data_IF_561248427919
#
_entry.id   IF_561248427919
#
_cell.length_a   1.000
_cell.length_b   1.000
_cell.length_c   1.000
_cell.angle_alpha   90.00
_cell.angle_beta   90.00
_cell.angle_gamma   90.00
#
_symmetry.space_group_name_H-M   'P 1'
#
loop_
_entity.id
_entity.type
_entity.pdbx_description
1 polymer ?
#
# COMPACT_ATOMS: atom_id res chain seq x y z
N UNK A 1 23.46 -18.89 -3.18
CA UNK A 1 22.85 -17.48 -3.62
C UNK A 1 24.05 -16.60 -4.05
N UNK A 2 23.55 -16.30 -5.20
CA UNK A 2 24.57 -15.24 -5.90
C UNK A 2 24.00 -14.09 -5.98
N UNK A 3 24.85 -12.62 -5.48
CA UNK A 3 24.71 -11.32 -5.00
C UNK A 3 25.31 -10.77 -6.61
N UNK A 4 23.89 -10.41 -6.97
CA UNK A 4 24.24 -9.81 -8.05
C UNK A 4 24.71 -8.04 -7.89
N UNK A 5 24.11 -7.62 -6.66
CA UNK A 5 24.94 -6.11 -6.72
C UNK A 5 24.90 -6.21 -4.88
N UNK A 6 25.96 -5.62 -3.92
CA UNK A 6 26.09 -5.17 -2.76
C UNK A 6 26.11 -3.62 -2.76
N UNK A 7 25.67 -2.49 -1.72
CA UNK A 7 25.68 -1.45 -1.80
C UNK A 7 26.05 -1.52 0.10
N UNK A 8 26.24 -0.09 0.53
CA UNK A 8 26.44 0.11 1.79
C UNK A 8 24.60 0.01 2.41
N UNK A 9 23.84 0.46 2.15
CA UNK A 9 22.62 0.17 2.15
C UNK A 9 22.05 -1.04 1.90
N UNK A 10 21.86 -1.52 0.96
CA UNK A 10 21.16 -2.83 0.44
C UNK A 10 22.33 -4.20 0.09
N UNK A 11 21.67 -5.34 -0.51
CA UNK A 11 22.16 -6.09 -1.17
C UNK A 11 21.19 -6.96 -2.29
N UNK A 12 21.52 -7.04 -3.20
CA UNK A 12 20.86 -8.03 -4.11
C UNK A 12 21.05 -9.39 -4.28
N UNK A 13 20.01 -10.77 -4.15
CA UNK A 13 20.81 -11.65 -4.18
C UNK A 13 20.14 -12.71 -5.23
N UNK A 14 20.06 -13.64 -6.28
CA UNK A 14 19.76 -14.35 -6.86
C UNK A 14 19.88 -15.43 -6.25
N UNK A 15 18.25 -16.00 -5.99
CA UNK A 15 18.51 -17.69 -5.75
C UNK A 15 18.80 -18.54 -6.57
N UNK A 16 19.31 -19.80 -5.72
CA UNK A 16 19.90 -20.76 -7.00
C UNK A 16 18.78 -20.83 -8.33
N UNK A 17 17.64 -20.66 -8.03
CA UNK A 17 16.60 -21.15 -8.84
C UNK A 17 16.53 -19.82 -10.26
N UNK A 18 17.53 -18.95 -9.84
CA UNK A 18 17.39 -18.20 -10.92
C UNK A 18 16.15 -17.26 -11.67
N UNK A 19 15.12 -17.48 -10.77
CA UNK A 19 13.92 -16.63 -11.08
C UNK A 19 13.58 -15.84 -9.83
N UNK A 20 14.01 -16.11 -8.61
CA UNK A 20 14.05 -14.62 -7.37
C UNK A 20 14.67 -13.68 -7.09
N UNK A 21 14.68 -12.73 -7.55
CA UNK A 21 15.46 -11.93 -6.57
C UNK A 21 15.24 -11.37 -5.27
N UNK A 22 16.22 -11.72 -4.41
CA UNK A 22 15.63 -11.02 -2.62
C UNK A 22 16.52 -9.78 -2.79
N UNK A 23 15.98 -8.78 -2.76
CA UNK A 23 16.56 -7.17 -1.99
C UNK A 23 16.67 -7.42 -0.32
N UNK A 24 17.74 -7.05 0.07
CA UNK A 24 17.97 -7.40 1.72
C UNK A 24 18.77 -5.90 2.26
N UNK A 25 17.74 -5.32 2.80
CA UNK A 25 18.35 -3.66 3.12
C UNK A 25 19.22 -4.02 4.19
N UNK A 26 19.93 -3.00 4.34
CA UNK A 26 21.15 -2.66 6.08
C UNK A 26 20.40 -3.11 7.03
N UNK A 27 20.66 -3.57 8.05
CA UNK A 27 19.85 -3.81 9.07
C UNK A 27 20.61 -2.72 10.09
N UNK A 28 21.82 -1.52 10.05
CA UNK A 28 22.14 -0.49 10.31
C UNK A 28 21.36 0.47 10.78
N UNK A 29 21.70 1.14 12.30
CA UNK A 29 20.34 2.10 12.64
C UNK A 29 20.57 3.63 11.39
N UNK A 30 22.06 3.46 10.88
CA UNK A 30 22.08 4.58 9.90
C UNK A 30 21.85 4.46 8.77
N UNK A 31 20.82 2.99 8.56
CA UNK A 31 20.50 2.90 7.03
C UNK A 31 18.84 2.84 7.45
N UNK A 32 18.33 3.27 8.26
CA UNK A 32 16.83 3.36 8.47
C UNK A 32 16.75 4.65 9.41
N UNK A 33 15.14 5.20 9.08
CA UNK A 33 14.70 6.38 9.02
C UNK A 33 13.66 5.57 10.77
N UNK A 34 13.53 4.71 10.56
CA UNK A 34 12.74 4.21 11.69
C UNK A 34 12.89 3.92 13.48
N UNK A 35 12.02 4.40 13.81
CA UNK A 35 12.28 3.90 15.76
C UNK A 35 11.17 2.51 15.94
N UNK A 36 11.53 2.35 16.91
CA UNK A 36 11.16 0.87 17.56
C UNK A 36 9.05 1.21 17.88
N UNK A 37 8.30 0.92 16.74
CA UNK A 37 6.77 1.05 17.23
C UNK A 37 6.02 0.22 17.64
N UNK A 38 5.55 -0.13 18.86
CA UNK A 38 4.53 -1.17 19.33
C UNK A 38 3.08 -0.23 19.49
N UNK A 39 2.62 -0.97 19.14
CA UNK A 39 0.69 -0.39 18.95
C UNK A 39 0.38 -0.90 20.76
N UNK A 40 0.08 0.51 21.67
CA UNK A 40 -0.52 -0.03 22.61
C UNK A 40 -1.26 -1.06 22.85
N UNK A 41 -2.25 -1.21 21.93
CA UNK A 41 -3.81 -1.95 22.41
C UNK A 41 -3.58 -3.33 21.21
N UNK A 42 -2.88 -4.19 22.34
CA UNK A 42 -2.63 -5.55 21.22
C UNK A 42 -3.77 -6.53 21.40
N UNK A 43 -4.72 -6.41 22.31
CA UNK A 43 -5.78 -7.31 23.03
C UNK A 43 -7.23 -6.67 22.49
N UNK A 44 -8.36 -7.45 21.95
CA UNK A 44 -9.23 -7.27 21.63
C UNK A 44 -10.29 -6.70 22.92
N UNK A 45 -9.97 -5.51 23.26
CA UNK A 45 -10.91 -5.21 23.96
C UNK A 45 -12.57 -4.37 23.62
N UNK A 46 -13.42 -4.64 24.20
CA UNK A 46 -14.79 -4.48 23.54
C UNK A 46 -14.46 -2.78 24.69
N UNK A 47 -15.13 -2.00 23.68
CA UNK A 47 -15.20 -0.32 24.43
C UNK A 47 -16.50 -0.11 25.20
N UNK A 48 -17.08 0.84 25.25
CA UNK A 48 -18.30 1.34 26.33
C UNK A 48 -19.45 0.82 25.05
N UNK A 49 -19.58 1.00 24.13
CA UNK A 49 -20.46 0.54 22.77
C UNK A 49 -20.09 -1.14 22.31
N UNK A 50 -19.36 -1.57 23.08
CA UNK A 50 -19.19 -3.22 22.46
C UNK A 50 -18.42 -3.43 21.68
N UNK A 51 -17.55 -2.32 20.82
CA UNK A 51 -16.58 -2.57 19.45
C UNK A 51 -15.66 -2.67 20.23
N UNK A 52 -14.60 -3.38 19.04
CA UNK A 52 -12.87 -3.42 19.37
C UNK A 52 -11.78 -2.92 18.26
N UNK A 53 -11.19 -2.29 19.09
CA UNK A 53 -10.08 -1.32 18.44
C UNK A 53 -8.38 -1.86 19.01
N UNK A 54 -7.66 -3.18 17.96
CA UNK A 54 -6.69 -3.58 18.46
C UNK A 54 -5.99 -3.78 17.32
N UNK A 55 -5.04 -4.25 18.06
CA UNK A 55 -3.79 -4.53 16.40
C UNK A 55 -3.06 -6.08 16.93
N UNK A 56 -2.55 -6.25 15.51
CA UNK A 56 -1.85 -7.33 15.87
C UNK A 56 -1.22 -7.49 15.02
N UNK A 57 0.17 -8.81 15.29
CA UNK A 57 1.23 -9.33 13.93
C UNK A 57 0.22 -9.54 12.89
N UNK A 58 0.99 -8.79 12.05
CA UNK A 58 0.59 -8.79 10.09
C UNK A 58 0.84 -10.77 10.04
N UNK A 59 -0.10 -11.06 9.32
CA UNK A 59 -0.38 -12.57 8.78
C UNK A 59 1.17 -12.84 7.64
N UNK A 60 1.60 -13.98 7.58
CA UNK A 60 2.14 -13.99 6.72
C UNK A 60 2.24 -13.67 5.08
N UNK A 61 0.94 -13.92 5.15
CA UNK A 61 0.51 -13.56 3.38
C UNK A 61 0.12 -12.22 3.04
N UNK A 62 -0.12 -11.72 4.06
CA UNK A 62 -0.47 -10.38 3.74
C UNK A 62 0.98 -9.88 3.66
N UNK A 63 2.28 -9.54 4.79
CA UNK A 63 3.69 -9.91 4.83
C UNK A 63 4.36 -10.30 3.89
N UNK A 64 4.22 -10.98 3.19
CA UNK A 64 4.53 -11.55 1.72
C UNK A 64 4.15 -10.96 0.96
N UNK A 65 3.00 -10.37 0.30
CA UNK A 65 2.29 -9.48 -0.56
C UNK A 65 3.34 -8.17 -0.59
N UNK A 66 3.17 -7.45 0.44
CA UNK A 66 3.54 -6.18 0.55
C UNK A 66 5.70 -6.15 0.51
N UNK A 67 5.96 -7.37 0.63
CA UNK A 67 7.21 -7.35 0.42
C UNK A 67 7.96 -7.74 -1.15
N UNK A 68 6.59 -8.16 -1.58
CA UNK A 68 6.85 -8.87 -2.76
C UNK A 68 6.66 -7.23 -3.79
N UNK A 69 5.49 -6.54 -3.38
CA UNK A 69 4.98 -5.30 -4.56
C UNK A 69 6.10 -4.54 -3.81
N UNK A 70 6.55 -4.11 -2.88
CA UNK A 70 8.21 -3.26 -2.56
C UNK A 70 9.23 -3.94 -3.33
N UNK A 71 9.68 -5.54 -3.71
CA UNK A 71 10.69 -5.51 -4.01
C UNK A 71 10.28 -5.69 -5.60
N UNK A 72 9.15 -5.67 -6.13
CA UNK A 72 9.09 -5.38 -7.25
C UNK A 72 9.51 -3.88 -7.85
N UNK A 73 9.27 -2.88 -7.41
CA UNK A 73 9.23 -1.89 -7.40
C UNK A 73 10.72 -1.11 -6.97
N UNK A 74 11.58 -1.78 -6.12
CA UNK A 74 13.00 -1.90 -5.89
C UNK A 74 13.73 -1.99 -6.80
N UNK A 75 13.39 -3.28 -7.60
CA UNK A 75 14.37 -3.79 -8.80
C UNK A 75 14.16 -3.07 -9.79
N UNK A 76 13.03 -2.15 -10.60
CA UNK A 76 12.50 -1.77 -11.49
C UNK A 76 13.18 0.08 -11.17
N UNK A 77 13.51 0.18 -10.13
CA UNK A 77 13.36 1.82 -9.95
C UNK A 77 15.44 2.07 -9.40
N UNK A 78 15.60 1.40 -8.59
CA UNK A 78 16.73 0.80 -7.46
C UNK A 78 18.18 0.28 -7.92
N UNK A 79 17.40 -1.08 -7.75
CA UNK A 79 18.48 -2.34 -8.21
C UNK A 79 19.12 -2.23 -9.52
N UNK A 80 18.29 -2.11 -10.69
CA UNK A 80 18.79 -1.95 -11.91
C UNK A 80 19.53 -0.83 -12.48
N UNK A 81 19.33 0.22 -11.60
CA UNK A 81 19.78 1.62 -12.12
C UNK A 81 21.42 1.50 -11.43
N UNK A 82 21.28 0.84 -9.70
CA UNK A 82 22.65 0.84 -9.75
C UNK A 82 23.55 -0.22 -9.95
N UNK A 83 23.06 -1.38 -10.56
CA UNK A 83 23.43 -2.11 -11.76
C UNK A 83 24.32 -1.77 -13.03
N UNK A 84 23.60 -1.17 -13.50
CA UNK A 84 24.03 -0.53 -14.59
C UNK A 84 24.93 0.78 -14.37
N UNK A 85 24.98 1.12 -13.43
CA UNK A 85 25.81 2.83 -13.57
C UNK A 85 27.22 1.81 -12.48
N UNK A 86 27.27 0.61 -12.08
CA UNK A 86 28.53 -0.52 -11.70
C UNK A 86 28.75 -1.30 -13.22
N UNK A 87 27.82 -0.98 -14.32
CA UNK A 87 28.67 -1.61 -15.01
C UNK A 87 27.86 -3.18 -15.41
N UNK A 88 27.50 -4.06 -14.23
CA UNK A 88 26.88 -4.88 -13.80
C UNK A 88 25.53 -5.98 -14.88
N UNK A 89 26.03 -6.77 -15.76
CA UNK A 89 25.10 -7.30 -16.37
C UNK A 89 24.25 -9.14 -15.69
N UNK A 90 23.55 -9.04 -15.70
CA UNK A 90 22.66 -10.06 -15.37
C UNK A 90 22.42 -11.46 -16.37
N UNK A 91 23.19 -12.45 -16.91
CA UNK A 91 22.07 -13.23 -17.76
C UNK A 91 20.75 -13.92 -17.48
N UNK A 92 20.62 -14.34 -16.14
CA UNK A 92 19.14 -14.29 -15.85
C UNK A 92 17.97 -13.57 -16.12
N UNK A 93 16.71 -14.10 -16.26
CA UNK A 93 16.22 -13.41 -16.64
C UNK A 93 14.92 -13.58 -14.88
N UNK A 94 15.03 -13.11 -13.88
CA UNK A 94 14.64 -12.82 -13.05
C UNK A 94 12.98 -12.23 -12.74
N UNK A 95 12.11 -12.84 -12.37
CA UNK A 95 10.44 -12.29 -12.91
C UNK A 95 9.92 -12.58 -11.47
N UNK A 96 10.65 -12.67 -10.15
CA UNK A 96 9.88 -12.68 -8.75
C UNK A 96 11.10 -11.54 -8.01
N UNK A 97 10.58 -10.72 -7.39
CA UNK A 97 11.05 -9.73 -6.72
C UNK A 97 11.04 -9.46 -4.88
N UNK A 98 11.80 -10.23 -4.43
CA UNK A 98 11.02 -9.67 -3.13
C UNK A 98 12.00 -9.01 -1.91
N UNK A 99 11.38 -7.93 -1.67
CA UNK A 99 12.23 -7.44 -0.66
C UNK A 99 12.59 -8.81 0.99
N UNK A 100 13.38 -9.04 0.78
CA UNK A 100 13.78 -9.76 2.38
C UNK A 100 13.24 -9.73 3.28
N UNK A 101 13.66 -8.56 4.03
CA UNK A 101 13.04 -8.19 5.48
C UNK A 101 12.90 -6.53 4.70
N UNK A 102 11.80 -6.10 5.99
CA UNK A 102 11.44 -4.53 5.74
C UNK A 102 13.12 -3.67 6.94
N UNK A 103 13.52 -2.52 6.64
CA UNK A 103 14.26 -1.66 7.22
C UNK A 103 14.21 -1.86 8.10
N UNK A 104 15.46 -1.99 8.93
CA UNK A 104 15.50 -2.14 10.66
C UNK A 104 14.31 -1.58 11.62
N UNK A 105 13.45 -2.14 12.47
CA UNK A 105 12.55 -1.32 13.45
C UNK A 105 10.90 -1.15 12.19
N UNK A 106 11.08 -1.36 10.91
CA UNK A 106 9.56 -1.36 10.26
C UNK A 106 8.98 -2.85 10.63
N UNK A 107 7.79 -2.58 10.58
CA UNK A 107 6.75 -3.65 11.17
C UNK A 107 5.39 -3.18 10.45
N UNK A 108 5.07 -4.06 9.96
CA UNK A 108 3.54 -4.23 9.54
C UNK A 108 2.78 -4.89 10.58
N UNK A 109 1.55 -4.01 10.54
CA UNK A 109 0.36 -4.48 11.93
C UNK A 109 -0.81 -4.66 10.96
N UNK A 110 -1.62 -5.49 11.39
CA UNK A 110 -3.14 -5.88 11.25
C UNK A 110 -3.92 -4.79 12.65
N UNK A 111 -4.52 -3.67 12.08
CA UNK A 111 -5.99 -3.15 12.92
C UNK A 111 -7.20 -3.59 12.60
N UNK A 112 -7.57 -4.22 13.82
CA UNK A 112 -9.38 -4.45 13.74
C UNK A 112 -9.98 -3.61 14.24
N UNK A 113 -10.95 -3.36 13.92
CA UNK A 113 -11.83 -2.00 14.34
C UNK A 113 -13.21 -2.53 14.11
N UNK A 114 -13.89 -2.22 15.16
CA UNK A 114 -15.67 -2.07 14.84
C UNK A 114 -16.14 -3.61 15.73
N UNK A 115 -17.44 -4.27 14.99
CA UNK A 115 -17.84 -5.19 15.03
C UNK A 115 -17.33 -6.30 15.94
N UNK A 116 -16.93 -6.95 17.26
CA UNK A 116 -16.18 -7.84 17.67
C UNK A 116 -16.33 -9.27 16.28
N UNK A 117 -17.90 -9.56 15.80
CA UNK A 117 -17.93 -10.91 15.21
C UNK A 117 -17.15 -10.20 13.92
N UNK A 118 -17.17 -9.46 13.21
CA UNK A 118 -16.59 -8.78 12.32
C UNK A 118 -16.16 -7.56 12.04
N UNK A 119 -14.71 -7.37 12.17
CA UNK A 119 -14.02 -6.26 12.66
C UNK A 119 -13.39 -6.27 11.15
N UNK A 120 -13.23 -4.96 11.15
CA UNK A 120 -12.84 -4.28 9.50
C UNK A 120 -11.05 -5.06 9.58
N UNK A 121 -10.65 -4.51 8.94
CA UNK A 121 -9.14 -4.97 9.10
C UNK A 121 -8.49 -4.75 7.98
N UNK A 122 -7.70 -3.35 8.77
CA UNK A 122 -6.76 -2.28 8.13
C UNK A 122 -5.19 -2.68 8.04
N UNK A 123 -4.45 -2.91 6.93
CA UNK A 123 -2.97 -3.25 7.19
C UNK A 123 -2.09 -1.73 7.08
N UNK A 124 -1.08 -1.44 8.12
CA UNK A 124 -0.50 -0.21 8.30
C UNK A 124 1.07 -0.59 8.76
N UNK A 125 1.68 -0.23 7.74
CA UNK A 125 3.46 -0.62 8.16
C UNK A 125 3.80 0.92 8.50
N UNK A 126 4.76 0.39 10.14
CA UNK A 126 4.92 1.63 10.97
C UNK A 126 6.25 1.47 11.02
N UNK A 127 6.80 2.55 11.70
CA UNK A 127 8.53 2.35 11.80
C UNK A 127 9.10 4.05 11.47
N UNK A 128 8.56 4.60 10.66
CA UNK A 128 8.95 6.08 10.12
C UNK A 128 9.33 7.04 11.57
N UNK A 129 10.25 7.58 11.91
CA UNK A 129 10.14 9.33 12.39
C UNK A 129 9.09 10.38 12.05
N UNK A 130 9.53 10.14 10.55
CA UNK A 130 8.86 11.04 9.66
C UNK A 130 6.94 11.16 9.20
N UNK A 131 6.81 9.77 9.20
CA UNK A 131 5.21 9.19 8.77
C UNK A 131 4.75 8.23 9.51
N UNK A 132 3.58 8.81 10.29
CA UNK A 132 2.73 8.14 11.00
C UNK A 132 2.61 6.37 10.67
N UNK A 133 1.83 6.49 9.28
CA UNK A 133 1.97 4.98 9.01
C UNK A 133 1.86 4.71 7.82
N UNK A 134 2.40 3.82 6.67
CA UNK A 134 2.04 3.98 5.07
C UNK A 134 0.91 2.53 5.13
N UNK A 135 -0.39 2.78 4.51
CA UNK A 135 -1.61 1.91 4.31
C UNK A 135 -1.67 1.17 3.27
N UNK A 136 -0.37 1.04 2.38
CA UNK A 136 -0.28 0.56 1.52
C UNK A 136 0.90 -0.17 0.91
N UNK A 137 1.55 -0.71 0.48
CA UNK A 137 2.65 -0.67 -0.33
C UNK A 137 3.32 -0.01 -0.99
N UNK A 138 1.89 0.77 -1.94
CA UNK A 138 2.44 2.06 -2.96
C UNK A 138 2.72 3.03 -2.21
N UNK A 139 1.85 3.73 -0.96
CA UNK A 139 2.11 4.44 -0.42
C UNK A 139 3.81 4.73 0.42
N UNK A 140 4.48 3.19 0.43
CA UNK A 140 5.62 3.15 1.36
C UNK A 140 6.86 3.10 -0.03
N UNK A 141 6.67 3.05 -1.48
CA UNK A 141 7.64 2.89 -2.62
C UNK A 141 8.79 4.03 -2.44
N UNK A 142 8.25 5.53 -2.60
CA UNK A 142 9.35 6.26 -2.80
C UNK A 142 10.05 6.16 -1.27
N UNK A 143 9.33 6.12 -0.12
CA UNK A 143 10.13 6.17 1.05
C UNK A 143 11.35 4.86 1.43
N UNK A 144 10.89 4.36 0.91
CA UNK A 144 11.72 2.54 0.87
C UNK A 144 13.08 3.25 -0.34
N UNK A 145 12.59 3.45 -1.51
CA UNK A 145 13.52 4.34 -2.37
C UNK A 145 14.53 5.45 -1.67
N UNK A 146 14.09 6.51 -1.52
CA UNK A 146 14.67 7.14 -0.48
C UNK A 146 15.78 6.63 1.06
N UNK A 147 15.36 5.76 1.49
CA UNK A 147 16.17 5.30 2.35
C UNK A 147 17.36 4.48 2.24
N UNK A 148 16.99 3.78 0.56
CA UNK A 148 18.23 2.97 0.26
C UNK A 148 18.73 3.99 -0.85
N UNK A 149 18.73 5.42 -1.09
CA UNK A 149 19.65 6.33 -1.48
C UNK A 149 20.08 7.09 -0.55
N UNK A 150 20.19 6.53 0.97
CA UNK A 150 20.91 7.06 1.87
C UNK A 150 20.15 7.83 2.50
N UNK A 151 18.71 8.19 2.57
CA UNK A 151 18.09 9.27 3.24
C UNK A 151 18.50 11.07 3.08
N UNK A 152 18.46 11.67 1.79
CA UNK A 152 19.37 12.64 1.47
C UNK A 152 17.73 13.50 2.49
N UNK A 153 17.92 15.07 2.73
CA UNK A 153 17.61 15.78 3.30
C UNK A 153 18.17 17.21 2.51
N UNK A 154 16.52 18.10 1.80
CA UNK A 154 16.46 19.43 1.85
C UNK A 154 16.85 20.18 2.60
N UNK A 155 16.99 20.08 3.64
CA UNK A 155 17.34 20.97 5.19
C UNK A 155 16.97 19.88 6.41
N UNK A 156 17.11 20.95 7.47
CA UNK A 156 17.18 20.09 8.64
C UNK A 156 15.68 19.97 9.18
N UNK A 157 15.90 18.22 9.55
CA UNK A 157 14.98 17.75 9.77
C UNK A 157 13.70 17.36 8.81
N UNK A 158 13.96 18.13 7.44
CA UNK A 158 13.60 18.02 6.17
C UNK A 158 13.60 16.67 5.15
N UNK A 159 12.88 15.41 5.02
CA UNK A 159 13.46 14.63 4.22
C UNK A 159 13.58 14.96 2.61
N UNK A 160 14.34 14.64 1.99
CA UNK A 160 14.12 15.09 0.52
C UNK A 160 13.33 13.64 -0.44
N UNK A 161 12.45 13.32 0.37
CA UNK A 161 11.49 12.02 0.19
C UNK A 161 10.58 12.60 -0.59
N UNK A 162 9.91 12.31 -1.97
CA UNK A 162 8.97 12.43 -3.17
C UNK A 162 7.63 11.42 -2.75
N UNK A 163 7.59 10.65 -1.19
CA UNK A 163 6.34 9.81 -1.12
C UNK A 163 5.16 11.13 -0.73
N UNK A 164 4.13 10.92 -0.79
CA UNK A 164 3.06 11.98 -0.57
C UNK A 164 2.70 12.09 0.87
N UNK A 165 3.54 11.31 1.91
CA UNK A 165 3.39 11.97 3.26
C UNK A 165 4.69 12.70 3.88
N UNK A 166 5.97 12.73 3.10
CA UNK A 166 6.73 13.80 3.19
C UNK A 166 6.87 14.81 2.80
N UNK A 167 6.35 14.75 1.35
CA UNK A 167 6.55 16.15 0.10
C UNK A 167 4.72 16.77 0.44
N UNK A 168 3.61 15.93 -0.18
CA UNK A 168 2.50 16.28 0.03
C UNK A 168 1.87 17.16 -1.34
N UNK A 169 2.97 17.31 -2.32
CA UNK A 169 3.19 18.45 -3.28
C UNK A 169 2.33 17.55 -4.62
N UNK A 170 2.45 15.94 -4.47
CA UNK A 170 1.49 14.94 -5.41
C UNK A 170 0.61 14.37 -4.76
N UNK A 171 -0.38 14.04 -5.09
CA UNK A 171 -1.54 13.14 -4.41
C UNK A 171 -0.93 11.51 -4.95
N UNK A 172 -1.64 10.33 -4.08
CA UNK A 172 -0.83 8.93 -4.11
C UNK A 172 -1.23 8.34 -5.21
N UNK A 173 -2.42 9.09 -5.78
CA UNK A 173 -3.12 8.50 -7.06
C UNK A 173 -2.04 8.58 -8.35
N UNK A 174 -1.73 10.00 -8.60
CA UNK A 174 -0.63 10.29 -9.46
C UNK A 174 0.75 9.50 -9.22
N UNK A 175 1.47 9.45 -8.03
CA UNK A 175 2.56 8.59 -7.43
C UNK A 175 2.37 7.13 -8.53
N UNK A 176 1.38 6.64 -8.29
CA UNK A 176 0.95 5.50 -8.59
C UNK A 176 0.26 4.87 -10.17
N UNK A 177 0.09 6.63 -10.61
CA UNK A 177 0.04 5.94 -11.90
C UNK A 177 1.36 6.58 -13.05
N UNK A 178 2.00 7.07 -12.10
CA UNK A 178 3.24 7.21 -12.47
C UNK A 178 4.70 5.69 -12.86
N UNK A 179 4.02 4.94 -11.73
CA UNK A 179 5.19 4.16 -11.20
C UNK A 179 4.01 2.49 -12.12
N UNK A 180 3.04 2.71 -12.43
CA UNK A 180 2.47 1.74 -13.26
C UNK A 180 1.43 0.71 -12.58
N UNK A 181 1.43 0.98 -10.93
CA UNK A 181 0.81 0.27 -9.97
C UNK A 181 -0.76 0.66 -9.95
N UNK A 182 -1.17 2.05 -10.72
CA UNK A 182 -2.46 2.17 -10.74
C UNK A 182 -3.17 1.28 -11.86
N UNK A 183 -3.69 0.44 -11.40
CA UNK A 183 -4.87 -0.44 -12.33
C UNK A 183 -6.23 0.46 -12.13
N UNK A 184 -6.73 1.22 -13.06
CA UNK A 184 -8.26 2.14 -13.04
C UNK A 184 -8.93 0.76 -12.86
N UNK A 185 -10.20 0.85 -12.08
CA UNK A 185 -11.10 -0.12 -12.23
C UNK A 185 -11.52 -0.19 -13.69
N UNK A 186 -11.49 -1.24 -14.56
CA UNK A 186 -11.99 -1.56 -15.88
C UNK A 186 -13.43 -1.48 -15.60
N UNK A 187 -13.91 -0.44 -16.54
CA UNK A 187 -15.52 -0.33 -16.37
C UNK A 187 -15.83 -1.35 -16.96
N UNK A 188 -16.58 -2.50 -16.69
CA UNK A 188 -17.04 -4.11 -17.37
C UNK A 188 -17.34 -3.37 -18.42
N UNK A 189 -16.04 -3.65 -19.79
CA UNK A 189 -16.53 -3.86 -21.19
C UNK A 189 -17.83 -4.66 -21.23
N UNK A 190 -19.30 -4.45 -20.99
CA UNK A 190 -20.30 -4.82 -21.15
C UNK A 190 -20.39 -4.56 -22.83
N UNK A 191 -19.98 -5.91 -23.51
CA UNK A 191 -20.17 -5.45 -25.00
C UNK A 191 -21.85 -4.99 -25.40
N UNK A 192 -22.04 -4.29 -26.31
CA UNK A 192 -23.04 -3.58 -26.34
C UNK A 192 -23.15 -3.59 -27.90
N UNK A 193 -23.56 -4.34 -28.57
CA UNK A 193 -23.51 -4.83 -30.22
C UNK A 193 -24.00 -3.24 -31.12
N UNK A 194 -22.94 -2.87 -31.84
CA UNK A 194 -23.19 -1.80 -32.95
C UNK A 194 -24.11 -2.08 -33.55
N UNK A 195 -25.41 -1.08 -33.60
CA UNK A 195 -26.11 -1.02 -34.42
C UNK A 195 -26.56 0.89 -34.41
N UNK A 196 -25.93 1.51 -35.20
CA UNK A 196 -26.11 2.56 -35.95
C UNK A 196 -27.63 3.43 -36.09
N UNK A 197 -26.76 4.68 -35.71
CA UNK A 197 -27.80 5.89 -36.01
C UNK A 197 -27.04 7.16 -36.28
N UNK A 198 -27.19 7.78 -37.37
CA UNK A 198 -26.85 9.37 -37.46
C UNK A 198 -27.98 10.14 -37.00
N UNK A 199 -26.83 11.31 -36.28
CA UNK A 199 -27.89 12.51 -36.49
C UNK A 199 -27.74 13.42 -35.03
N UNK A 200 -27.03 14.61 -35.54
CA UNK A 200 -27.31 16.07 -34.41
C UNK A 200 -27.05 16.27 -33.57
N UNK A 201 -26.06 17.65 -33.53
CA UNK A 201 -25.71 18.36 -32.61
C UNK A 201 -27.44 18.85 -31.58
N UNK A 202 -26.86 19.03 -30.78
CA UNK A 202 -27.60 20.36 -30.06
C UNK A 202 -27.82 20.04 -28.49
N UNK A 203 -27.39 21.08 -27.71
CA UNK A 203 -27.45 21.04 -26.08
C UNK A 203 -27.17 20.16 -25.07
N UNK A 204 -26.99 21.12 -24.13
CA UNK A 204 -26.82 20.31 -22.86
C UNK A 204 -28.18 20.65 -21.66
N UNK A 205 -28.43 19.73 -21.25
CA UNK A 205 -29.72 19.51 -20.54
C UNK A 205 -29.23 19.70 -18.94
N UNK A 206 -29.64 20.65 -18.32
CA UNK A 206 -29.33 20.48 -17.22
C UNK A 206 -29.80 19.56 -16.35
N UNK A 207 -29.25 19.00 -14.86
CA UNK A 207 -29.45 17.79 -14.35
C UNK A 207 -31.60 18.36 -13.36
N UNK A 208 -32.31 17.39 -13.72
CA UNK A 208 -32.98 17.32 -12.45
C UNK A 208 -32.84 17.73 -11.24
N UNK A 209 -33.46 18.14 -10.03
CA UNK A 209 -32.78 18.01 -8.68
C UNK A 209 -33.71 16.51 -8.07
N UNK A 210 -32.51 15.65 -7.34
CA UNK A 210 -33.07 14.62 -6.75
C UNK A 210 -34.13 14.47 -5.60
N UNK A 211 -35.54 14.09 -6.22
CA UNK A 211 -35.97 14.03 -5.24
C UNK A 211 -35.89 13.18 -3.31
N UNK A 212 -35.93 13.86 -2.63
CA UNK A 212 -35.67 12.71 -1.46
C UNK A 212 -36.68 12.79 -1.05
N UNK A 213 -37.69 11.85 -1.22
CA UNK A 213 -38.51 10.67 -0.94
C UNK A 213 -38.23 9.26 -0.32
N UNK A 214 -37.97 9.64 1.23
CA UNK A 214 -37.20 8.66 1.86
C UNK A 214 -38.28 7.69 2.37
N UNK A 215 -39.57 6.11 2.31
CA UNK A 215 -40.26 5.53 2.50
C UNK A 215 -39.84 5.52 4.18
N UNK A 216 -41.23 6.24 5.06
CA UNK A 216 -40.95 6.13 6.32
C UNK A 216 -41.72 4.72 6.45
N UNK A 217 -41.42 3.57 7.13
CA UNK A 217 -41.96 2.52 7.45
C UNK A 217 -42.82 2.66 8.58
N UNK A 218 -43.76 2.49 8.80
CA UNK A 218 -44.43 2.23 9.72
C UNK A 218 -44.43 1.37 10.80
N UNK A 219 -43.94 1.35 12.19
CA UNK A 219 -43.49 0.33 13.09
C UNK A 219 -44.35 0.43 13.66
N UNK A 220 -45.82 0.26 14.11
CA UNK A 220 -47.46 0.66 14.98
C UNK A 220 -47.70 -0.73 14.45
N UNK A 221 -47.62 -1.88 14.15
CA UNK A 221 -48.49 -2.99 13.81
C UNK A 221 -47.70 -4.42 14.47
N UNK A 222 -46.42 -4.62 14.80
CA UNK A 222 -45.63 -5.07 15.81
C UNK A 222 -46.57 -5.83 16.70
N UNK A 223 -47.33 -5.44 17.61
CA UNK A 223 -47.36 -5.74 18.85
C UNK A 223 -49.05 -6.14 18.55
N UNK A 224 -49.83 -7.09 17.92
CA UNK A 224 -51.07 -6.90 18.39
C UNK A 224 -50.97 -8.67 18.38
N UNK A 225 -51.64 -9.51 19.21
CA UNK A 225 -51.77 -10.58 19.89
C UNK A 225 -52.49 -11.39 19.05
N UNK A 226 -52.32 -12.90 18.89
CA UNK A 226 -53.03 -13.48 17.95
C UNK A 226 -54.57 -13.93 18.52
N UNK A 227 -55.91 -13.32 17.73
CA UNK A 227 -57.40 -13.65 18.37
C UNK A 227 -57.77 -14.52 18.14
N UNK A 228 -58.24 -15.34 19.31
CA UNK A 228 -59.22 -16.52 19.09
C UNK A 228 -59.89 -17.24 18.53
#
# INVERSE_FOLDING_TARGET
METLIKTRRYFADLHPNKKTVYIIPSQDDRCTDAEVFEPRRRQPHRDAQGLVNFYEDADPAKDKYWREKIGKYLWDHVVKEDMRRKGISVSASPDTFILAAYPKHYKLWIHKKGDPANPRTDHYLFGSRYVDRFRSPAEFFLHMKWILEGMPMKGPGQPDCQCWHCDGSRPQGEISQAFGVYHPHRKDRGGGDDRGGKGGGKGAKPRPPTSTTIPFKDYTKLNLPPSS
#
